data_IF_877445989749
#
_entry.id   IF_877445989749
#
_cell.length_a   1.000
_cell.length_b   1.000
_cell.length_c   1.000
_cell.angle_alpha   90.00
_cell.angle_beta   90.00
_cell.angle_gamma   90.00
#
_symmetry.space_group_name_H-M   'P 1'
#
loop_
_entity.id
_entity.type
_entity.pdbx_description
1 polymer ?
#
# COMPACT_ATOMS: atom_id res chain seq x y z
N UNK A 1 -96.07 -66.96 7.34
CA UNK A 1 -96.30 -66.37 5.63
C UNK A 1 -94.79 -65.64 5.41
N UNK A 2 -94.28 -66.13 4.90
CA UNK A 2 -93.03 -65.52 3.91
C UNK A 2 -93.07 -63.69 3.96
N UNK A 3 -91.87 -63.60 4.01
CA UNK A 3 -91.01 -62.19 2.92
C UNK A 3 -89.57 -62.50 3.10
N UNK A 4 -89.35 -62.86 2.21
CA UNK A 4 -88.22 -63.12 1.32
C UNK A 4 -87.82 -61.71 0.77
N UNK A 5 -86.59 -60.67 1.22
CA UNK A 5 -85.98 -59.49 0.68
C UNK A 5 -84.78 -59.55 0.57
N UNK A 6 -84.16 -60.34 0.23
CA UNK A 6 -83.02 -59.33 -0.95
C UNK A 6 -81.96 -58.81 0.21
N UNK A 7 -80.59 -59.83 -0.48
CA UNK A 7 -79.25 -59.20 -0.75
C UNK A 7 -79.10 -57.73 -0.76
N UNK A 8 -77.83 -56.80 -0.15
CA UNK A 8 -76.92 -56.59 -0.74
C UNK A 8 -75.31 -56.31 -0.02
N UNK A 9 -74.30 -57.17 -0.93
CA UNK A 9 -73.24 -57.10 -0.29
C UNK A 9 -72.59 -55.83 -0.52
N UNK A 10 -72.24 -55.27 0.55
CA UNK A 10 -71.17 -53.94 0.33
C UNK A 10 -69.92 -54.08 0.09
N UNK A 11 -69.23 -54.83 -0.47
CA UNK A 11 -67.55 -55.17 -0.56
C UNK A 11 -66.88 -53.84 -0.51
N UNK A 12 -65.87 -53.23 0.90
CA UNK A 12 -64.96 -52.58 0.81
C UNK A 12 -64.19 -52.12 -0.11
N UNK A 13 -64.07 -52.78 -1.28
CA UNK A 13 -63.14 -52.79 -2.57
C UNK A 13 -62.99 -52.20 -3.73
N UNK A 14 -64.25 -50.60 -3.83
CA UNK A 14 -64.10 -50.14 -4.78
C UNK A 14 -63.95 -48.40 -4.56
N UNK A 15 -62.86 -48.47 -3.37
CA UNK A 15 -61.89 -46.68 -3.12
C UNK A 15 -61.04 -46.86 -3.71
N UNK A 16 -60.40 -48.06 -4.19
CA UNK A 16 -59.02 -47.90 -5.16
C UNK A 16 -59.41 -48.00 -6.89
N UNK A 17 -59.97 -47.28 -6.97
CA UNK A 17 -59.80 -47.02 -8.85
C UNK A 17 -59.79 -45.73 -8.49
N UNK A 18 -58.55 -45.25 -8.20
CA UNK A 18 -57.66 -44.81 -9.17
C UNK A 18 -58.59 -43.65 -10.35
N UNK A 19 -58.88 -42.51 -9.49
CA UNK A 19 -58.83 -41.52 -10.58
C UNK A 19 -57.72 -41.26 -11.46
N UNK A 20 -57.36 -42.18 -12.40
CA UNK A 20 -56.67 -41.78 -13.49
C UNK A 20 -57.26 -40.77 -14.02
N UNK A 21 -57.45 -39.64 -13.88
CA UNK A 21 -57.78 -38.55 -14.65
C UNK A 21 -56.17 -38.16 -15.44
N UNK A 22 -56.61 -39.34 -16.95
CA UNK A 22 -55.27 -38.91 -18.04
C UNK A 22 -55.66 -37.24 -17.30
N UNK A 23 -54.10 -36.24 -18.07
CA UNK A 23 -53.79 -35.05 -18.58
C UNK A 23 -54.52 -35.08 -19.52
N UNK A 24 -55.31 -33.78 -19.71
CA UNK A 24 -56.20 -33.35 -20.76
C UNK A 24 -54.96 -32.65 -21.75
N UNK A 25 -55.56 -32.88 -23.05
CA UNK A 25 -54.18 -31.86 -24.11
C UNK A 25 -54.37 -30.77 -23.82
N UNK A 26 -55.06 -29.99 -23.49
CA UNK A 26 -55.25 -28.89 -23.39
C UNK A 26 -54.92 -28.11 -21.52
N UNK A 27 -54.65 -28.68 -20.78
CA UNK A 27 -53.93 -29.02 -19.31
C UNK A 27 -53.09 -28.83 -19.39
N UNK A 28 -52.00 -29.76 -20.17
CA UNK A 28 -50.57 -29.74 -20.42
C UNK A 28 -50.15 -28.64 -21.53
N UNK A 29 -50.89 -28.40 -22.02
CA UNK A 29 -50.96 -26.60 -22.92
C UNK A 29 -50.72 -25.67 -22.14
N UNK A 30 -51.83 -25.20 -21.43
CA UNK A 30 -51.92 -24.58 -20.43
C UNK A 30 -51.02 -24.54 -19.48
N UNK A 31 -50.50 -25.72 -18.71
CA UNK A 31 -49.36 -26.04 -17.63
C UNK A 31 -48.09 -25.26 -18.40
N UNK A 32 -47.80 -26.07 -19.60
CA UNK A 32 -46.66 -25.52 -20.32
C UNK A 32 -46.86 -23.94 -20.60
N UNK A 33 -47.45 -23.16 -21.18
CA UNK A 33 -47.66 -22.03 -21.20
C UNK A 33 -47.28 -21.35 -20.10
N UNK A 34 -48.34 -21.81 -18.86
CA UNK A 34 -48.06 -21.14 -17.67
C UNK A 34 -47.17 -21.00 -16.99
N UNK A 35 -45.84 -22.13 -17.10
CA UNK A 35 -44.60 -22.80 -16.94
C UNK A 35 -43.90 -21.60 -17.65
N UNK A 36 -44.27 -21.45 -18.65
CA UNK A 36 -42.77 -20.53 -19.95
C UNK A 36 -42.82 -19.14 -19.40
N UNK A 37 -44.42 -18.67 -19.06
CA UNK A 37 -44.57 -17.54 -18.73
C UNK A 37 -44.09 -17.01 -17.44
N UNK A 38 -43.85 -17.88 -16.60
CA UNK A 38 -43.38 -18.10 -14.98
C UNK A 38 -42.21 -17.99 -15.09
N UNK A 39 -41.38 -18.59 -16.07
CA UNK A 39 -39.80 -18.71 -16.16
C UNK A 39 -39.04 -17.70 -16.77
N UNK A 40 -39.95 -16.92 -17.89
CA UNK A 40 -39.61 -16.06 -18.20
C UNK A 40 -39.49 -14.59 -17.42
N UNK A 41 -39.75 -15.00 -16.59
CA UNK A 41 -40.21 -13.55 -15.46
C UNK A 41 -39.25 -13.98 -14.54
N UNK A 42 -38.68 -15.25 -14.05
CA UNK A 42 -37.35 -15.38 -13.22
C UNK A 42 -36.27 -15.25 -13.89
N UNK A 43 -36.06 -15.63 -15.50
CA UNK A 43 -34.51 -15.70 -15.30
C UNK A 43 -33.61 -14.26 -15.71
N UNK A 44 -34.54 -13.23 -15.53
CA UNK A 44 -33.55 -11.75 -15.22
C UNK A 44 -33.42 -11.78 -13.70
N UNK A 45 -34.32 -12.28 -12.99
CA UNK A 45 -33.43 -12.01 -11.50
C UNK A 45 -32.29 -13.08 -11.54
N UNK A 46 -32.38 -14.64 -11.78
CA UNK A 46 -31.27 -15.25 -11.63
C UNK A 46 -29.79 -14.16 -12.56
N UNK A 47 -29.93 -14.04 -13.50
CA UNK A 47 -28.85 -13.05 -13.87
C UNK A 47 -28.44 -12.12 -13.14
N UNK A 48 -29.84 -11.84 -12.64
CA UNK A 48 -28.81 -10.46 -11.31
C UNK A 48 -28.42 -10.57 -10.47
N UNK A 49 -28.61 -11.69 -9.52
CA UNK A 49 -28.12 -12.27 -8.62
C UNK A 49 -26.59 -12.97 -8.59
N UNK A 50 -26.79 -14.09 -9.88
CA UNK A 50 -25.15 -14.02 -10.19
C UNK A 50 -24.37 -12.83 -10.20
N UNK A 51 -24.88 -11.75 -11.42
CA UNK A 51 -23.67 -10.80 -11.36
C UNK A 51 -23.33 -10.06 -10.02
N UNK A 52 -24.41 -10.00 -8.95
CA UNK A 52 -23.81 -9.05 -7.66
C UNK A 52 -23.04 -10.54 -7.24
N UNK A 53 -23.61 -11.49 -6.90
CA UNK A 53 -22.70 -12.38 -6.29
C UNK A 53 -21.30 -12.64 -6.93
N UNK A 54 -21.06 -12.79 -8.11
CA UNK A 54 -19.62 -12.25 -9.09
C UNK A 54 -18.95 -11.07 -8.39
N UNK A 55 -19.81 -9.81 -8.44
CA UNK A 55 -18.84 -8.83 -7.91
C UNK A 55 -18.78 -9.09 -6.78
N UNK A 56 -19.71 -9.35 -5.30
CA UNK A 56 -19.08 -9.64 -4.07
C UNK A 56 -17.53 -10.77 -4.23
N UNK A 57 -17.98 -11.77 -5.08
CA UNK A 57 -16.37 -12.36 -5.04
C UNK A 57 -15.11 -11.69 -5.84
N UNK A 58 -15.33 -10.91 -6.61
CA UNK A 58 -14.18 -9.91 -7.49
C UNK A 58 -13.74 -9.02 -6.48
N UNK A 59 -14.85 -8.23 -5.52
CA UNK A 59 -14.27 -7.39 -4.45
C UNK A 59 -13.59 -8.24 -3.37
N UNK A 60 -14.28 -9.31 -2.72
CA UNK A 60 -13.16 -10.44 -1.72
C UNK A 60 -11.46 -10.70 -2.51
N UNK A 61 -11.32 -10.96 -3.53
CA UNK A 61 -10.28 -11.11 -4.15
C UNK A 61 -9.38 -10.39 -4.01
N UNK A 62 -10.46 -8.52 -4.49
CA UNK A 62 -9.34 -7.61 -4.40
C UNK A 62 -8.95 -7.19 -3.33
N UNK A 63 -9.78 -7.39 -2.18
CA UNK A 63 -9.47 -7.01 -0.35
C UNK A 63 -8.49 -8.10 0.08
N UNK A 64 -8.06 -9.28 -0.37
CA UNK A 64 -7.05 -9.69 -0.25
C UNK A 64 -5.93 -9.65 -0.42
N UNK A 65 -6.69 -9.10 -2.00
CA UNK A 65 -4.63 -8.79 -3.08
C UNK A 65 -4.55 -7.22 -1.95
N UNK A 66 -5.30 -6.64 -2.02
CA UNK A 66 -4.93 -5.02 -1.42
C UNK A 66 -3.85 -5.42 0.18
N UNK A 67 -4.48 -6.22 1.03
CA UNK A 67 -4.12 -6.77 2.57
C UNK A 67 -2.83 -7.30 2.07
N UNK A 68 -3.21 -8.13 1.40
CA UNK A 68 -1.53 -9.12 1.07
C UNK A 68 -0.43 -7.88 1.13
N UNK A 69 -1.10 -6.84 -0.21
CA UNK A 69 0.09 -5.99 -0.58
C UNK A 69 0.63 -5.12 0.41
N UNK A 70 -0.57 -4.52 1.15
CA UNK A 70 -0.20 -4.08 2.48
C UNK A 70 0.51 -4.42 3.56
N UNK A 71 0.27 -6.24 3.82
CA UNK A 71 1.05 -6.48 5.41
C UNK A 71 2.56 -6.74 4.64
N UNK A 72 3.05 -6.78 3.14
CA UNK A 72 4.18 -6.86 2.42
C UNK A 72 4.98 -5.48 2.13
N UNK A 73 3.93 -4.54 2.51
CA UNK A 73 4.82 -2.91 2.78
C UNK A 73 5.14 -2.67 3.63
N UNK A 74 4.30 -3.33 4.92
CA UNK A 74 4.92 -2.97 6.16
C UNK A 74 5.90 -3.96 6.89
N UNK A 75 6.60 -4.94 6.09
CA UNK A 75 7.43 -6.16 6.29
C UNK A 75 8.52 -5.09 5.62
N UNK A 76 8.58 -4.13 5.00
CA UNK A 76 9.87 -3.23 4.34
C UNK A 76 10.14 -2.52 5.10
N UNK A 77 11.91 -2.26 5.32
CA UNK A 77 12.00 -1.04 5.63
C UNK A 77 11.72 0.26 5.36
N UNK A 78 11.69 1.14 6.21
CA UNK A 78 10.98 2.70 6.28
C UNK A 78 11.47 3.21 4.85
N UNK A 79 13.26 3.12 4.62
CA UNK A 79 13.74 3.74 3.94
C UNK A 79 13.82 2.72 2.51
N UNK A 80 13.20 1.85 2.68
CA UNK A 80 12.71 1.22 1.10
C UNK A 80 11.75 1.31 0.49
N UNK A 81 10.59 1.99 1.54
CA UNK A 81 9.50 2.78 0.76
C UNK A 81 9.78 4.13 0.15
N UNK A 82 10.40 4.45 -1.04
CA UNK A 82 10.49 5.52 -1.78
C UNK A 82 9.37 6.48 -2.01
N UNK A 83 9.43 7.78 -2.16
CA UNK A 83 8.53 8.68 -2.20
C UNK A 83 7.62 8.65 -4.24
N UNK A 84 8.41 7.13 -4.59
CA UNK A 84 7.75 7.26 -5.99
C UNK A 84 7.19 5.64 -5.64
N UNK A 85 5.49 5.57 -5.88
CA UNK A 85 4.74 4.55 -6.39
C UNK A 85 5.38 3.84 -7.63
N UNK A 86 6.30 4.11 -8.66
CA UNK A 86 7.03 3.10 -9.11
C UNK A 86 7.99 2.21 -9.01
N UNK A 87 8.68 2.59 -7.76
CA UNK A 87 9.50 1.66 -7.17
C UNK A 87 8.54 0.41 -6.71
N UNK A 88 7.75 0.57 -5.96
CA UNK A 88 6.88 -0.70 -5.84
C UNK A 88 6.44 -1.54 -6.98
N UNK A 89 5.87 -0.56 -8.20
CA UNK A 89 5.48 -1.55 -9.46
C UNK A 89 6.94 -2.35 -10.16
N UNK A 90 7.69 -1.79 -9.87
CA UNK A 90 9.18 -1.90 -10.60
C UNK A 90 9.08 -4.06 -10.47
N UNK A 91 9.63 -4.90 -11.54
CA UNK A 91 9.87 -5.66 -11.72
C UNK A 91 11.05 -6.31 -10.41
N UNK A 92 11.91 -5.71 -10.73
CA UNK A 92 13.30 -5.94 -9.77
C UNK A 92 13.58 -5.87 -8.54
N UNK A 93 12.39 -4.95 -8.04
CA UNK A 93 12.27 -3.85 -6.64
C UNK A 93 11.65 -5.78 -5.71
N UNK A 94 12.16 -5.71 -4.81
CA UNK A 94 11.74 -7.30 -4.20
C UNK A 94 11.35 -8.55 -4.56
N UNK A 95 11.96 -8.45 -5.79
CA UNK A 95 11.27 -9.86 -6.51
C UNK A 95 10.08 -9.48 -7.33
N UNK A 96 9.72 -8.37 -7.30
CA UNK A 96 8.89 -8.42 -8.31
C UNK A 96 7.24 -8.51 -7.29
N UNK A 97 7.51 -8.79 -6.46
CA UNK A 97 6.55 -9.42 -5.32
C UNK A 97 5.17 -8.42 -5.34
N UNK A 98 5.28 -6.99 -5.68
CA UNK A 98 3.75 -6.11 -5.55
C UNK A 98 3.22 -6.14 -7.11
N UNK A 99 4.37 -5.18 -8.35
CA UNK A 99 3.41 -4.83 -9.20
C UNK A 99 2.02 -4.39 -9.89
N UNK A 100 1.66 -4.11 -10.74
CA UNK A 100 0.88 -3.61 -10.49
C UNK A 100 -0.58 -4.20 -11.18
N UNK A 101 -0.38 -5.79 -11.86
CA UNK A 101 -1.12 -6.51 -11.64
C UNK A 101 -1.09 -8.00 -10.84
N UNK A 102 -2.66 -8.36 -10.70
CA UNK A 102 -2.72 -9.99 -9.87
C UNK A 102 -3.53 -10.65 -10.98
N UNK A 103 -3.35 -12.03 -11.37
CA UNK A 103 -4.07 -12.91 -11.59
C UNK A 103 -4.31 -14.31 -10.56
N UNK A 104 -5.70 -14.61 -10.21
CA UNK A 104 -5.60 -15.48 -9.44
C UNK A 104 -5.45 -16.98 -10.15
N UNK A 105 -5.23 -18.09 -9.04
CA UNK A 105 -4.52 -19.06 -10.13
C UNK A 105 -5.66 -19.85 -10.12
N UNK A 106 -5.64 -20.36 -11.99
CA UNK A 106 -7.39 -21.03 -12.34
C UNK A 106 -8.33 -19.73 -12.50
N UNK A 107 -7.68 -18.72 -12.72
CA UNK A 107 -8.66 -17.61 -13.01
C UNK A 107 -7.93 -16.14 -14.33
N UNK A 108 -8.77 -16.33 -15.19
CA UNK A 108 -8.35 -15.55 -16.50
C UNK A 108 -8.57 -13.62 -16.06
N UNK A 109 -9.48 -13.96 -14.74
CA UNK A 109 -9.40 -12.01 -14.65
C UNK A 109 -8.52 -11.75 -14.10
N UNK A 110 -8.30 -10.68 -14.33
CA UNK A 110 -6.65 -9.44 -14.26
C UNK A 110 -7.09 -8.72 -13.43
N UNK A 111 -6.45 -8.55 -12.35
CA UNK A 111 -6.55 -7.35 -11.34
C UNK A 111 -5.35 -6.39 -11.10
N UNK A 112 -5.84 -4.94 -11.30
CA UNK A 112 -4.89 -4.11 -11.86
C UNK A 112 -4.64 -3.69 -10.02
N UNK A 113 -3.45 -3.03 -9.66
CA UNK A 113 -2.83 -3.17 -8.88
C UNK A 113 -2.35 -1.39 -8.36
N UNK A 114 -2.65 -0.43 -8.03
CA UNK A 114 -2.06 0.95 -7.70
C UNK A 114 -1.65 1.38 -6.50
N UNK A 115 -0.17 2.05 -6.61
CA UNK A 115 -0.19 2.16 -5.18
C UNK A 115 0.08 3.88 -5.01
N UNK A 116 -0.28 4.34 -4.11
CA UNK A 116 -0.26 5.78 -3.31
C UNK A 116 0.66 5.88 -2.12
N UNK A 117 2.07 6.69 -2.14
CA UNK A 117 2.53 7.19 -1.22
C UNK A 117 2.66 8.62 -0.88
N UNK A 118 2.38 8.87 0.40
CA UNK A 118 2.92 10.47 0.79
C UNK A 118 2.69 10.46 2.11
N UNK A 119 3.76 11.08 2.35
CA UNK A 119 5.11 11.68 3.27
C UNK A 119 4.39 12.88 4.00
N UNK A 120 4.64 12.29 5.87
CA UNK A 120 3.68 13.22 6.50
C UNK A 120 4.80 13.55 7.06
N UNK A 121 5.22 15.11 7.68
CA UNK A 121 6.50 15.41 8.11
C UNK A 121 5.69 15.71 9.18
N UNK A 122 7.01 15.51 10.54
CA UNK A 122 6.47 16.15 11.90
C UNK A 122 8.00 17.25 11.79
N UNK A 123 7.83 18.14 11.76
CA UNK A 123 9.05 19.35 11.90
C UNK A 123 10.54 19.09 11.54
N UNK A 124 10.22 19.28 10.08
CA UNK A 124 11.98 19.08 9.68
C UNK A 124 11.83 17.39 9.23
N UNK A 125 11.20 16.10 9.30
CA UNK A 125 11.58 15.00 9.04
C UNK A 125 9.97 14.26 8.47
N UNK A 126 10.26 13.13 8.06
CA UNK A 126 9.70 12.56 7.59
C UNK A 126 9.12 11.94 8.79
N UNK A 127 7.50 12.00 9.41
CA UNK A 127 7.33 11.31 10.61
C UNK A 127 6.96 9.66 10.29
N UNK A 128 6.07 9.80 9.29
CA UNK A 128 5.00 8.48 8.49
C UNK A 128 5.01 8.44 7.59
N UNK A 129 5.31 7.59 6.64
CA UNK A 129 4.43 7.21 5.08
C UNK A 129 3.24 6.80 5.07
N UNK A 130 2.53 7.34 4.38
CA UNK A 130 0.67 6.62 4.50
C UNK A 130 1.13 6.07 2.84
N UNK A 131 0.70 4.72 3.02
CA UNK A 131 0.54 4.38 2.33
C UNK A 131 -1.14 3.56 1.56
N UNK A 132 -1.22 3.73 0.28
CA UNK A 132 -3.00 3.68 -0.14
C UNK A 132 -2.72 2.33 -1.17
N UNK A 133 -3.42 1.47 -1.00
CA UNK A 133 -3.24 0.41 -1.84
C UNK A 133 -4.77 0.23 -2.68
N UNK A 134 -4.60 0.45 -4.06
CA UNK A 134 -6.20 0.45 -4.75
C UNK A 134 -6.01 -0.26 -5.51
N UNK A 135 -7.11 -1.55 -5.70
CA UNK A 135 -7.19 -2.59 -6.36
C UNK A 135 -8.58 -3.03 -7.44
N UNK A 136 -8.29 -2.85 -8.30
CA UNK A 136 -9.51 -2.96 -9.61
C UNK A 136 -9.48 -4.50 -10.34
N UNK A 137 -10.61 -4.52 -11.17
CA UNK A 137 -10.57 -5.39 -12.25
C UNK A 137 -11.07 -5.19 -13.38
N UNK A 138 -11.32 -5.98 -14.30
CA UNK A 138 -12.11 -5.89 -15.56
C UNK A 138 -13.15 -6.52 -15.31
N UNK A 139 -14.58 -5.95 -15.93
CA UNK A 139 -15.82 -6.12 -15.91
C UNK A 139 -15.81 -7.47 -16.75
N UNK A 140 -16.99 -8.15 -16.68
CA UNK A 140 -17.86 -7.95 -15.99
C UNK A 140 -17.72 -8.76 -14.83
N UNK A 141 -18.69 -8.30 -13.73
CA UNK A 141 -19.37 -7.38 -13.32
C UNK A 141 -19.37 -5.94 -13.09
N UNK A 142 -20.13 -5.27 -13.85
CA UNK A 142 -20.06 -3.55 -14.05
C UNK A 142 -21.16 -3.34 -13.49
N UNK A 143 -21.38 -2.05 -12.43
CA UNK A 143 -19.67 -1.35 -12.84
C UNK A 143 -18.84 -1.71 -10.90
N UNK A 144 -17.31 -1.60 -11.82
CA UNK A 144 -16.43 -1.92 -10.99
C UNK A 144 -16.34 -0.79 -9.86
N UNK A 145 -16.33 -1.45 -8.72
CA UNK A 145 -15.95 -0.89 -7.65
C UNK A 145 -14.95 -1.27 -6.96
N UNK A 146 -13.45 -0.53 -7.04
CA UNK A 146 -12.46 -0.64 -6.43
C UNK A 146 -12.11 -1.04 -4.96
N UNK A 147 -11.71 -1.64 -4.33
CA UNK A 147 -11.20 -1.54 -3.47
C UNK A 147 -10.18 -0.46 -2.93
N UNK A 148 -9.64 -0.30 -1.79
CA UNK A 148 -8.55 0.70 -1.52
C UNK A 148 -8.35 0.74 -0.17
N UNK A 149 -7.19 -0.07 0.12
CA UNK A 149 -7.04 0.23 1.50
C UNK A 149 -5.89 1.14 1.83
N UNK A 150 -5.63 1.06 3.62
CA UNK A 150 -4.39 2.18 3.43
C UNK A 150 -3.52 1.93 4.37
N UNK A 151 -2.45 2.06 4.95
CA UNK A 151 -1.62 1.91 5.64
C UNK A 151 -0.59 3.00 6.32
N UNK A 152 -0.17 2.86 7.13
CA UNK A 152 0.77 3.68 7.96
C UNK A 152 2.32 2.99 8.43
N UNK A 153 2.86 3.34 7.66
CA UNK A 153 4.72 3.19 8.29
C UNK A 153 5.29 4.56 9.15
N UNK A 154 5.54 4.01 10.58
CA UNK A 154 6.35 4.95 11.15
C UNK A 154 7.85 4.86 10.98
N UNK A 155 8.82 6.33 10.96
CA UNK A 155 9.71 6.34 10.66
C UNK A 155 10.84 6.07 12.50
N UNK A 156 11.59 4.74 12.37
CA UNK A 156 12.12 4.38 14.01
C UNK A 156 13.18 5.40 13.82
N UNK A 157 13.58 6.43 13.02
CA UNK A 157 14.86 7.65 14.02
C UNK A 157 13.80 8.27 14.26
N UNK A 158 12.78 8.85 13.60
CA UNK A 158 11.75 9.74 14.61
C UNK A 158 11.25 9.82 16.26
N UNK A 159 11.44 8.16 16.28
CA UNK A 159 10.51 7.65 17.67
C UNK A 159 11.52 7.73 18.54
N UNK A 160 13.20 7.36 18.20
CA UNK A 160 14.36 7.40 19.08
C UNK A 160 14.47 9.21 19.83
N UNK A 161 14.35 9.76 18.87
CA UNK A 161 14.23 11.26 19.79
C UNK A 161 13.83 11.50 20.87
N UNK A 162 13.02 11.13 21.48
CA UNK A 162 12.00 10.99 22.45
C UNK A 162 12.16 10.85 23.77
N UNK A 163 12.94 9.71 23.95
CA UNK A 163 13.62 9.01 25.31
C UNK A 163 15.07 9.04 25.33
N UNK A 164 15.11 10.86 25.98
CA UNK A 164 16.36 10.90 26.37
C UNK A 164 16.60 10.99 28.37
N UNK A 165 17.16 9.96 28.96
CA UNK A 165 17.41 9.87 30.36
C UNK A 165 17.37 11.10 31.39
N UNK A 166 16.57 11.14 31.58
CA UNK A 166 17.09 12.43 32.50
C UNK A 166 17.77 12.50 33.94
N UNK A 167 19.42 13.67 33.26
CA UNK A 167 20.14 13.87 34.18
C UNK A 167 19.56 14.20 35.83
N UNK A 168 20.41 13.28 37.00
CA UNK A 168 19.86 13.59 38.34
C UNK A 168 20.73 14.79 38.74
N UNK A 169 19.92 15.47 39.88
CA UNK A 169 20.74 16.57 40.15
C UNK A 169 21.99 16.74 40.78
N UNK A 170 22.74 17.29 41.08
CA UNK A 170 23.95 17.94 41.49
C UNK A 170 24.03 18.09 43.10
N UNK A 171 25.08 17.32 43.42
CA UNK A 171 26.09 18.61 44.58
C UNK A 171 27.59 17.86 44.70
N UNK A 172 28.89 18.36 44.84
CA UNK A 172 28.98 19.51 45.80
C UNK A 172 30.06 20.50 45.02
N UNK A 173 30.81 21.57 45.68
CA UNK A 173 31.76 22.96 44.86
C UNK A 173 33.22 22.34 45.45
N UNK A 174 34.30 22.66 44.70
CA UNK A 174 35.27 23.42 45.28
C UNK A 174 36.63 23.09 44.28
N UNK A 175 37.06 24.46 44.37
CA UNK A 175 38.17 25.01 43.84
C UNK A 175 39.50 25.08 42.97
N UNK A 176 39.34 25.31 41.63
CA UNK A 176 41.32 25.53 41.38
C UNK A 176 41.26 25.40 39.75
N UNK A 177 41.99 27.32 39.40
CA UNK A 177 42.08 27.12 38.30
C UNK A 177 43.33 26.22 38.01
N UNK A 178 42.81 25.50 36.37
CA UNK A 178 43.84 24.52 35.97
C UNK A 178 43.48 24.97 34.55
N UNK A 179 44.94 24.87 34.21
CA UNK A 179 45.11 25.79 32.09
C UNK A 179 44.37 24.83 30.84
N UNK A 180 43.39 25.43 30.52
CA UNK A 180 42.86 24.96 29.62
C UNK A 180 43.81 23.75 28.94
N UNK A 181 43.52 22.69 28.85
CA UNK A 181 44.03 21.71 27.80
C UNK A 181 43.13 22.42 26.59
N UNK A 182 44.24 22.44 25.64
CA UNK A 182 43.53 22.62 23.84
C UNK A 182 42.83 21.52 23.94
N UNK A 183 41.89 21.60 23.07
CA UNK A 183 40.91 20.12 22.54
C UNK A 183 41.47 19.42 21.87
N UNK A 184 41.28 18.48 21.74
CA UNK A 184 42.02 17.56 20.13
C UNK A 184 41.47 17.71 18.94
N UNK A 185 42.45 18.32 17.88
CA UNK A 185 41.99 17.83 16.40
C UNK A 185 40.26 17.48 16.18
N UNK A 186 39.04 18.04 15.94
CA UNK A 186 37.78 17.25 16.08
C UNK A 186 38.34 16.66 14.72
N UNK A 187 38.56 15.31 14.73
CA UNK A 187 38.50 14.36 13.50
C UNK A 187 37.06 14.28 12.62
N UNK A 188 37.24 15.38 11.12
CA UNK A 188 36.11 15.61 10.45
C UNK A 188 36.43 14.62 8.93
N UNK A 189 35.05 14.75 8.35
CA UNK A 189 35.02 13.57 7.38
C UNK A 189 34.11 14.41 6.30
N UNK A 190 34.57 13.68 4.72
CA UNK A 190 33.74 14.15 3.49
C UNK A 190 32.57 13.05 3.32
N UNK A 191 31.61 13.99 3.16
CA UNK A 191 30.15 13.52 2.59
C UNK A 191 30.13 14.01 1.07
N UNK A 192 30.12 12.62 0.37
CA UNK A 192 30.50 13.05 -1.06
C UNK A 192 28.55 12.64 -2.08
N UNK A 193 28.20 13.44 -2.61
CA UNK A 193 26.66 13.56 -3.01
C UNK A 193 26.85 13.23 -4.47
N UNK A 194 26.26 12.06 -5.17
CA UNK A 194 26.21 11.81 -6.66
C UNK A 194 24.79 11.92 -7.07
N UNK A 195 24.60 12.12 -8.50
CA UNK A 195 23.21 11.91 -9.41
C UNK A 195 23.48 11.24 -10.39
N UNK A 196 22.74 10.39 -11.13
CA UNK A 196 22.68 9.86 -11.84
C UNK A 196 21.72 10.34 -13.53
N UNK A 197 20.59 11.23 -12.72
CA UNK A 197 20.57 12.15 -13.70
C UNK A 197 20.83 13.80 -13.84
N UNK A 198 20.65 14.47 -14.39
CA UNK A 198 20.76 16.07 -14.23
C UNK A 198 19.63 16.76 -14.18
N UNK A 199 18.47 16.21 -13.05
CA UNK A 199 17.68 17.05 -13.09
C UNK A 199 17.22 17.25 -11.53
N UNK A 200 18.54 17.67 -11.20
CA UNK A 200 18.16 18.60 -9.45
C UNK A 200 18.04 19.80 -9.94
N UNK A 201 16.86 19.89 -9.27
CA UNK A 201 16.13 21.94 -9.09
C UNK A 201 17.36 22.78 -8.70
N UNK A 202 17.41 23.58 -9.83
CA UNK A 202 18.54 24.59 -9.57
C UNK A 202 18.62 25.63 -8.44
N UNK A 203 17.26 26.00 -8.17
CA UNK A 203 16.78 26.58 -7.07
C UNK A 203 17.22 26.16 -5.31
N UNK A 204 16.44 24.94 -5.42
CA UNK A 204 16.47 24.29 -4.43
C UNK A 204 17.80 23.19 -4.12
N UNK A 205 18.33 22.46 -4.89
CA UNK A 205 19.66 21.74 -4.94
C UNK A 205 19.49 20.26 -3.71
N UNK A 206 20.44 20.40 -3.19
CA UNK A 206 20.60 19.95 -2.46
C UNK A 206 21.52 20.00 -1.32
N UNK A 207 20.40 20.04 -0.11
CA UNK A 207 21.36 20.37 1.00
C UNK A 207 21.51 19.04 2.21
N UNK A 208 22.28 19.28 3.30
CA UNK A 208 22.83 18.59 4.59
C UNK A 208 22.44 19.21 5.42
N UNK A 209 21.75 18.53 6.36
CA UNK A 209 21.91 18.97 7.74
C UNK A 209 21.75 17.83 8.84
N UNK A 210 22.66 18.02 9.90
CA UNK A 210 22.91 17.60 10.86
C UNK A 210 21.46 17.47 12.14
N UNK A 211 21.31 16.07 12.05
CA UNK A 211 19.96 15.85 12.81
C UNK A 211 20.06 15.41 14.27
N UNK A 212 21.38 14.47 14.56
CA UNK A 212 21.39 14.26 15.75
C UNK A 212 21.99 15.06 16.79
N UNK A 213 22.08 16.33 16.50
CA UNK A 213 22.88 17.55 17.60
C UNK A 213 21.19 18.58 17.51
N UNK A 214 20.52 19.46 19.04
CA UNK A 214 19.74 19.97 18.99
C UNK A 214 20.32 21.57 19.16
N UNK A 215 20.03 22.41 18.77
CA UNK A 215 19.39 22.69 17.09
C UNK A 215 19.97 22.13 16.02
N UNK A 216 18.96 21.60 14.91
CA UNK A 216 19.71 20.93 13.72
C UNK A 216 20.98 22.42 13.24
N UNK A 217 21.82 21.23 12.55
CA UNK A 217 22.76 22.04 12.01
C UNK A 217 22.62 22.16 10.65
N UNK A 218 23.08 22.95 9.95
CA UNK A 218 23.23 22.87 8.39
C UNK A 218 24.66 22.73 8.19
N UNK A 219 25.05 21.48 7.13
CA UNK A 219 26.00 21.60 6.51
C UNK A 219 26.43 22.80 5.67
N UNK A 220 27.86 23.00 6.24
CA UNK A 220 28.44 23.70 5.00
C UNK A 220 29.29 22.84 3.52
N UNK A 221 29.23 23.58 2.17
CA UNK A 221 28.24 24.17 1.93
C UNK A 221 26.40 24.10 1.91
N UNK A 222 25.64 25.14 2.59
CA UNK A 222 24.47 24.83 2.59
C UNK A 222 23.32 24.41 1.33
N UNK A 223 23.50 24.70 0.19
CA UNK A 223 22.90 24.19 -0.88
C UNK A 223 23.78 23.85 -2.28
N UNK A 224 23.97 22.37 -3.00
CA UNK A 224 25.02 22.54 -4.08
C UNK A 224 23.91 21.57 -5.56
N UNK A 225 24.36 21.81 -6.19
CA UNK A 225 23.55 21.14 -7.41
C UNK A 225 24.55 20.24 -8.04
N UNK A 226 24.62 19.09 -8.14
CA UNK A 226 25.42 17.98 -8.53
C UNK A 226 24.98 17.85 -9.60
N UNK A 227 25.59 17.18 -10.88
CA UNK A 227 25.35 16.87 -11.79
C UNK A 227 25.86 15.18 -12.13
N UNK A 228 25.80 14.29 -13.03
CA UNK A 228 26.36 13.63 -13.07
C UNK A 228 27.65 13.06 -13.24
N UNK A 229 28.39 14.31 -14.33
CA UNK A 229 30.00 14.71 -14.13
C UNK A 229 30.49 15.81 -13.55
N UNK A 230 29.69 16.22 -12.09
CA UNK A 230 30.54 17.14 -11.30
C UNK A 230 29.49 16.70 -9.81
N UNK A 231 30.01 15.87 -9.11
CA UNK A 231 29.55 15.30 -7.82
C UNK A 231 29.65 16.73 -6.61
N UNK A 232 28.77 16.87 -5.73
CA UNK A 232 29.11 17.64 -4.58
C UNK A 232 29.33 17.22 -3.17
N UNK A 233 30.57 17.95 -2.94
CA UNK A 233 30.86 17.84 -1.47
C UNK A 233 30.60 18.33 -0.67
N UNK A 234 30.40 18.02 0.51
CA UNK A 234 30.31 18.46 2.18
C UNK A 234 31.40 18.07 2.89
N UNK A 235 32.34 18.99 3.08
CA UNK A 235 33.65 18.95 3.87
C UNK A 235 33.84 19.00 5.53
N UNK A 236 34.33 18.92 6.73
CA UNK A 236 34.23 19.18 7.78
C UNK A 236 33.25 18.92 8.68
N UNK A 237 32.45 17.55 8.27
CA UNK A 237 31.80 17.05 9.21
C UNK A 237 31.95 16.05 10.47
N UNK A 238 31.60 16.39 11.49
CA UNK A 238 31.84 15.70 12.27
C UNK A 238 30.91 14.10 12.04
N UNK A 239 31.27 13.17 13.15
CA UNK A 239 30.93 12.02 13.23
C UNK A 239 29.58 12.31 14.04
N UNK A 240 28.14 11.31 13.36
CA UNK A 240 27.15 12.19 13.31
C UNK A 240 26.00 11.42 12.06
N UNK A 241 24.72 12.29 12.32
CA UNK A 241 23.27 11.57 11.58
C UNK A 241 23.30 12.94 10.89
N UNK A 242 23.48 12.29 9.64
CA UNK A 242 22.79 13.90 8.93
C UNK A 242 21.86 13.38 7.44
N UNK A 243 21.08 14.65 7.17
CA UNK A 243 19.98 14.20 6.47
C UNK A 243 20.22 14.80 5.55
N UNK A 244 20.28 14.14 4.04
CA UNK A 244 20.48 15.18 2.80
C UNK A 244 19.41 14.86 2.02
N UNK A 245 19.14 15.85 1.78
CA UNK A 245 17.52 16.59 1.19
C UNK A 245 17.47 16.87 -0.57
N UNK A 246 17.37 16.47 -1.49
CA UNK A 246 17.20 16.50 -3.33
C UNK A 246 16.33 16.72 -3.36
N UNK A 247 16.33 18.21 -3.88
CA UNK A 247 14.86 18.53 -4.56
C UNK A 247 15.11 18.24 -6.23
N UNK A 248 14.35 17.55 -7.10
CA UNK A 248 14.37 17.64 -7.92
C UNK A 248 13.55 17.84 -8.66
N UNK A 249 13.25 17.68 -10.74
CA UNK A 249 12.36 17.55 -11.56
C UNK A 249 11.81 16.35 -12.14
N UNK A 250 10.89 15.59 -11.76
CA UNK A 250 10.57 14.45 -12.90
C UNK A 250 11.03 14.23 -14.22
N UNK A 251 11.29 13.36 -14.31
CA UNK A 251 12.24 13.04 -15.60
C UNK A 251 12.83 14.64 -16.43
N UNK A 252 13.16 15.86 -15.77
CA UNK A 252 12.96 16.90 -16.27
C UNK A 252 12.38 18.18 -16.60
N UNK A 253 11.27 17.93 -16.11
CA UNK A 253 9.76 18.43 -16.27
C UNK A 253 9.48 19.41 -14.57
N UNK A 254 9.93 20.77 -15.23
CA UNK A 254 10.09 21.65 -14.18
C UNK A 254 8.26 21.94 -13.62
N UNK A 255 7.44 21.52 -13.89
CA UNK A 255 6.10 21.52 -13.66
C UNK A 255 5.94 20.07 -12.26
N UNK A 256 7.14 19.35 -12.53
CA UNK A 256 6.82 18.51 -11.18
C UNK A 256 7.77 18.09 -10.58
N UNK A 257 8.12 18.85 -9.63
CA UNK A 257 8.79 18.84 -8.71
C UNK A 257 9.04 17.35 -7.77
N UNK A 258 9.65 17.30 -7.21
CA UNK A 258 9.89 15.94 -6.39
C UNK A 258 11.04 16.38 -5.54
N UNK A 259 10.96 15.42 -4.08
CA UNK A 259 12.40 15.58 -3.19
C UNK A 259 12.13 14.09 -2.98
N UNK A 260 13.54 14.18 -2.75
CA UNK A 260 14.10 12.55 -2.06
C UNK A 260 15.16 12.67 -1.05
N UNK A 261 14.76 12.21 0.16
CA UNK A 261 16.17 12.05 1.01
C UNK A 261 16.39 11.22 1.63
N UNK A 262 17.59 11.11 2.22
CA UNK A 262 18.08 10.28 2.57
C UNK A 262 18.82 10.37 4.09
N UNK A 263 19.08 9.39 4.60
CA UNK A 263 20.00 9.62 6.21
C UNK A 263 21.20 8.68 6.36
N UNK A 264 21.92 9.66 6.36
CA UNK A 264 23.55 9.21 5.95
C UNK A 264 24.18 9.00 7.49
N UNK A 265 25.03 7.79 7.73
CA UNK A 265 25.38 7.88 8.99
C UNK A 265 26.39 7.82 8.88
N UNK A 266 27.88 9.17 9.47
CA UNK A 266 29.40 9.09 9.35
C UNK A 266 29.52 8.78 10.86
N UNK A 267 30.36 7.77 10.77
CA UNK A 267 31.00 7.34 12.15
C UNK A 267 32.12 7.29 12.14
N UNK A 268 33.47 6.77 11.27
CA UNK A 268 35.06 7.04 10.92
C UNK A 268 35.64 7.18 9.80
N UNK A 269 34.89 7.37 8.75
CA UNK A 269 35.44 7.29 7.30
C UNK A 269 34.41 7.78 6.51
N UNK A 270 34.81 8.97 5.52
CA UNK A 270 34.17 9.73 4.41
C UNK A 270 33.03 8.68 4.01
N UNK A 271 31.98 9.21 3.57
CA UNK A 271 30.60 8.55 2.99
C UNK A 271 30.35 9.39 1.47
N UNK A 272 29.73 8.11 1.09
CA UNK A 272 29.32 8.24 -0.82
C UNK A 272 27.84 8.17 -0.77
N UNK A 273 27.09 8.88 -1.38
CA UNK A 273 25.40 8.58 -1.27
C UNK A 273 25.32 8.86 -3.05
N UNK A 274 24.54 8.15 -3.81
CA UNK A 274 24.28 8.64 -5.06
C UNK A 274 22.49 8.26 -4.63
N UNK A 275 22.25 9.59 -5.26
CA UNK A 275 20.46 9.57 -5.69
C UNK A 275 20.64 9.07 -6.97
N UNK A 276 19.19 8.05 -7.31
CA UNK A 276 18.78 7.79 -8.39
C UNK A 276 17.43 8.84 -8.79
N UNK A 277 17.55 9.68 -9.52
CA UNK A 277 16.67 10.85 -9.66
C UNK A 277 15.65 10.63 -10.85
#
# INVERSE_FOLDING_TARGET
MYSLAARDEASPVARRAAQRSGFSFIELLVTVVLAGIAFAAMVPAFISIEKASAGDRARLIAANVAQDRIEKIRLLAFDQIVDDASHLQSSTFAGGQFGTEYTPPGSTRHYSVVYSIENVPSTGAVNYKRISVTVSWTAPPAPVRPVTLTTIVMNPAAASASSSPAPSPSASPSTSPSPTPSPPPATTYKLTILVDESYVNPTLGVTVVRTDVTPNVAATPAMQVPTPTAPSDWTGLAPGTYLVTCHYYKNGNTNNQKTLQQTVYIGSADQTYTFTL
#
